data_IF_766755203862
#
_entry.id   IF_766755203862
#
_cell.length_a   1.000
_cell.length_b   1.000
_cell.length_c   1.000
_cell.angle_alpha   90.00
_cell.angle_beta   90.00
_cell.angle_gamma   90.00
#
_symmetry.space_group_name_H-M   'P 1'
#
loop_
_entity.id
_entity.type
_entity.pdbx_description
1 polymer ?
#
# COMPACT_ATOMS: atom_id res chain seq x y z
N UNK A 1 -56.02 51.99 13.72
CA UNK A 1 -56.09 51.44 12.67
C UNK A 1 -55.26 50.21 13.07
N UNK A 2 -56.05 49.56 12.59
CA UNK A 2 -55.64 47.56 12.37
C UNK A 2 -54.90 47.67 11.12
N UNK A 3 -53.77 46.70 11.49
CA UNK A 3 -53.16 46.29 10.66
C UNK A 3 -52.72 44.90 11.03
N UNK A 4 -53.21 43.93 9.99
CA UNK A 4 -53.40 42.52 9.97
C UNK A 4 -52.03 42.09 9.42
N UNK A 5 -50.46 41.36 9.79
CA UNK A 5 -49.89 40.87 9.56
C UNK A 5 -49.97 39.72 8.92
N UNK A 6 -49.97 38.74 7.89
CA UNK A 6 -50.27 37.64 7.18
C UNK A 6 -49.07 36.90 7.67
N UNK A 7 -49.28 36.07 8.22
CA UNK A 7 -47.86 34.71 8.43
C UNK A 7 -47.51 34.17 7.14
N UNK A 8 -46.83 34.18 6.51
CA UNK A 8 -46.61 33.40 5.16
C UNK A 8 -45.50 32.31 5.45
N UNK A 9 -46.03 31.33 5.88
CA UNK A 9 -45.18 30.14 5.98
C UNK A 9 -45.07 28.97 4.64
N UNK A 10 -43.69 29.62 4.56
CA UNK A 10 -43.16 29.24 3.21
C UNK A 10 -42.26 27.48 3.99
N UNK A 11 -43.26 26.66 2.92
CA UNK A 11 -42.86 25.36 2.86
C UNK A 11 -41.48 25.49 2.13
N UNK A 12 -40.27 25.07 2.65
CA UNK A 12 -39.17 25.44 1.24
C UNK A 12 -39.16 23.46 1.43
N UNK A 13 -39.61 23.28 0.44
CA UNK A 13 -39.34 21.56 -0.32
C UNK A 13 -37.99 21.21 -0.73
N UNK A 14 -37.32 21.19 0.18
CA UNK A 14 -35.60 20.59 0.27
C UNK A 14 -35.62 19.36 -0.54
N UNK A 15 -35.52 18.95 -1.90
CA UNK A 15 -35.34 18.02 -3.21
C UNK A 15 -34.05 17.57 -2.37
N UNK A 16 -34.02 16.45 -1.91
CA UNK A 16 -32.94 15.35 -1.64
C UNK A 16 -32.41 14.99 -3.34
N UNK A 17 -31.55 15.13 -3.67
CA UNK A 17 -30.78 15.09 -4.90
C UNK A 17 -30.05 13.44 -4.87
N UNK A 18 -31.00 12.64 -4.90
CA UNK A 18 -30.27 11.15 -4.34
C UNK A 18 -28.92 10.79 -5.30
N UNK A 19 -27.75 10.97 -4.03
CA UNK A 19 -26.70 11.12 -5.13
C UNK A 19 -26.68 9.38 -5.45
N UNK A 20 -26.94 9.16 -6.67
CA UNK A 20 -26.98 7.43 -7.19
C UNK A 20 -25.58 7.14 -7.17
N UNK A 21 -24.85 6.31 -6.10
CA UNK A 21 -24.22 5.32 -5.56
C UNK A 21 -24.01 4.48 -7.55
N UNK A 22 -23.29 5.20 -8.23
CA UNK A 22 -22.40 4.35 -9.46
C UNK A 22 -22.28 2.80 -8.68
N UNK A 23 -22.04 1.97 -9.18
CA UNK A 23 -21.50 0.59 -8.81
C UNK A 23 -20.13 0.45 -9.03
N UNK A 24 -19.44 0.46 -8.04
CA UNK A 24 -18.04 0.35 -7.98
C UNK A 24 -18.04 -0.87 -9.05
N UNK A 25 -17.47 -0.33 -10.39
CA UNK A 25 -16.78 -1.48 -11.50
C UNK A 25 -15.44 -2.23 -10.75
N UNK A 26 -15.94 -3.55 -10.14
CA UNK A 26 -14.75 -4.34 -10.01
C UNK A 26 -14.55 -5.25 -11.35
N UNK A 27 -13.34 -4.40 -12.07
CA UNK A 27 -12.89 -4.38 -13.09
C UNK A 27 -11.70 -4.99 -12.21
N UNK A 28 -11.13 -6.95 -12.81
CA UNK A 28 -10.19 -7.75 -12.00
C UNK A 28 -9.02 -6.60 -12.33
N UNK A 29 -8.39 -5.82 -11.65
CA UNK A 29 -7.40 -4.74 -12.12
C UNK A 29 -5.88 -5.95 -11.88
N UNK A 30 -5.56 -6.37 -13.13
CA UNK A 30 -4.49 -7.19 -13.19
C UNK A 30 -3.58 -7.26 -12.18
N UNK A 31 -3.11 -7.98 -11.78
CA UNK A 31 -1.96 -7.93 -10.41
C UNK A 31 -0.55 -7.98 -10.94
N UNK A 32 0.16 -7.41 -10.86
CA UNK A 32 1.66 -6.94 -11.21
C UNK A 32 2.65 -8.46 -11.09
N UNK A 33 3.40 -9.17 -11.19
CA UNK A 33 3.77 -10.22 -11.11
C UNK A 33 5.14 -9.89 -10.40
N UNK A 34 5.45 -10.39 -9.66
CA UNK A 34 6.85 -10.41 -8.59
C UNK A 34 8.15 -9.94 -9.44
N UNK A 35 8.51 -10.29 -10.40
CA UNK A 35 9.43 -10.32 -11.24
C UNK A 35 9.04 -8.57 -12.20
N UNK A 36 8.44 -8.39 -12.44
CA UNK A 36 7.38 -6.68 -12.51
C UNK A 36 7.58 -5.72 -11.53
N UNK A 37 7.48 -5.95 -10.26
CA UNK A 37 8.08 -5.50 -9.57
C UNK A 37 9.13 -5.61 -8.92
N UNK A 38 9.92 -6.66 -8.89
CA UNK A 38 11.56 -6.20 -8.63
C UNK A 38 12.03 -5.61 -9.73
N UNK A 39 11.87 -5.54 -10.95
CA UNK A 39 11.78 -4.05 -11.59
C UNK A 39 12.19 -2.44 -11.49
N UNK A 40 11.39 -2.47 -10.42
CA UNK A 40 11.01 -1.41 -10.24
C UNK A 40 12.41 -1.03 -9.22
N UNK A 41 13.40 -1.89 -8.16
CA UNK A 41 13.85 -2.16 -7.17
C UNK A 41 15.20 -2.23 -7.59
N UNK A 42 16.36 -1.75 -7.20
CA UNK A 42 17.53 -2.09 -7.47
C UNK A 42 18.02 -3.64 -7.00
N UNK A 43 17.34 -3.49 -5.90
CA UNK A 43 17.34 -4.92 -4.67
C UNK A 43 16.63 -5.50 -3.97
N UNK A 44 16.66 -6.33 -3.72
CA UNK A 44 15.52 -7.01 -2.60
C UNK A 44 15.67 -6.16 -0.84
N UNK A 45 14.14 -5.64 -0.94
CA UNK A 45 14.11 -4.38 0.05
C UNK A 45 14.48 -3.29 -0.49
N UNK A 46 14.88 -2.80 -1.03
CA UNK A 46 15.06 -1.25 -1.60
C UNK A 46 14.23 -0.89 -1.98
N UNK A 47 13.73 0.80 -1.83
CA UNK A 47 12.32 1.33 -1.85
C UNK A 47 12.40 0.98 -3.57
N UNK A 48 11.18 0.88 -4.20
CA UNK A 48 10.47 1.29 -5.27
C UNK A 48 10.80 2.73 -6.11
N UNK A 49 11.22 2.23 -6.75
CA UNK A 49 11.03 3.95 -8.18
C UNK A 49 9.46 4.04 -8.69
N UNK A 50 9.45 5.10 -8.76
CA UNK A 50 7.67 5.63 -9.00
C UNK A 50 7.57 5.59 -10.19
N UNK A 51 6.75 4.79 -10.91
CA UNK A 51 6.67 4.24 -12.31
C UNK A 51 5.66 5.06 -13.27
N UNK A 52 4.70 6.43 -12.70
CA UNK A 52 4.11 7.29 -12.75
C UNK A 52 4.76 8.79 -12.92
N UNK A 53 4.09 9.68 -13.81
CA UNK A 53 4.96 11.37 -13.81
C UNK A 53 4.28 11.75 -12.57
N UNK A 54 4.78 12.93 -11.89
CA UNK A 54 4.13 14.10 -11.31
C UNK A 54 2.78 14.19 -11.25
N UNK A 55 1.83 13.56 -10.75
CA UNK A 55 0.71 14.20 -10.33
C UNK A 55 0.16 15.13 -9.61
N UNK A 56 0.71 16.28 -9.02
CA UNK A 56 0.67 17.51 -8.48
C UNK A 56 -0.02 17.34 -6.93
N UNK A 57 -0.39 15.96 -6.96
CA UNK A 57 -1.30 15.43 -5.33
C UNK A 57 0.15 15.22 -4.16
N UNK A 58 -0.26 15.06 -3.47
CA UNK A 58 0.66 14.66 -2.36
C UNK A 58 0.07 12.95 -2.43
N UNK A 59 1.29 11.98 -2.22
CA UNK A 59 1.35 10.77 -2.78
C UNK A 59 0.43 9.61 -1.64
N UNK A 60 0.12 10.19 -0.38
CA UNK A 60 -0.83 10.09 0.20
C UNK A 60 -2.16 10.01 0.02
N UNK A 61 -2.42 11.10 -0.86
CA UNK A 61 -3.80 10.74 -1.61
C UNK A 61 -4.31 9.86 -2.22
N UNK A 62 -2.93 8.91 -2.81
CA UNK A 62 -3.42 7.64 -3.50
C UNK A 62 -2.69 6.28 -2.83
N UNK A 63 -1.89 6.49 -2.33
CA UNK A 63 -1.09 5.55 -1.42
C UNK A 63 -1.26 5.49 -0.23
N UNK A 64 -2.80 5.37 0.29
CA UNK A 64 -3.43 5.71 1.22
C UNK A 64 -3.11 3.83 2.07
N UNK A 65 -3.67 3.78 3.38
CA UNK A 65 -3.33 2.45 4.23
C UNK A 65 -4.02 0.98 3.26
N UNK A 66 -4.88 1.16 2.35
CA UNK A 66 -5.08 0.26 1.48
C UNK A 66 -5.12 0.07 0.20
N UNK A 67 -4.51 1.20 -0.60
CA UNK A 67 -4.02 1.47 -1.51
C UNK A 67 -5.34 2.42 -1.96
N UNK A 68 -5.92 2.73 -3.47
CA UNK A 68 -6.77 2.92 -4.46
C UNK A 68 -6.30 3.38 -5.84
N UNK A 69 -7.64 3.12 -6.67
CA UNK A 69 -7.75 2.83 -8.24
C UNK A 69 -7.28 4.37 -8.52
N UNK A 70 -7.00 4.71 -9.56
CA UNK A 70 -7.01 5.71 -10.45
C UNK A 70 -7.31 6.18 -11.88
N UNK A 71 -8.37 6.28 -12.42
CA UNK A 71 -8.90 6.46 -13.65
C UNK A 71 -7.10 6.73 -14.75
N UNK A 72 -7.13 6.50 -15.65
CA UNK A 72 -5.89 6.34 -16.74
C UNK A 72 -4.51 6.22 -16.13
N UNK A 73 -4.18 5.77 -14.95
CA UNK A 73 -3.26 5.56 -14.08
C UNK A 73 -3.10 4.11 -13.36
N UNK A 74 -4.22 3.43 -12.92
CA UNK A 74 -4.35 2.93 -12.37
C UNK A 74 -3.96 2.04 -11.28
N UNK A 75 -3.84 0.90 -10.43
CA UNK A 75 -3.83 0.48 -8.62
C UNK A 75 -2.48 1.73 -8.21
N UNK A 76 -2.83 2.23 -7.16
CA UNK A 76 -1.77 2.97 -6.40
C UNK A 76 -2.14 2.03 -4.71
N UNK A 77 -0.65 1.17 -4.89
CA UNK A 77 -0.75 0.45 -4.07
C UNK A 77 -0.79 0.62 -2.29
N UNK A 78 -1.14 0.21 -1.37
CA UNK A 78 -0.76 0.21 0.08
C UNK A 78 0.18 1.30 0.12
N UNK A 79 0.32 2.15 0.89
CA UNK A 79 1.40 2.43 2.04
C UNK A 79 1.96 1.43 2.75
N UNK A 80 3.45 0.71 3.31
CA UNK A 80 3.40 -0.03 3.95
C UNK A 80 4.28 0.49 4.89
N UNK A 81 4.24 1.29 4.98
CA UNK A 81 5.32 1.83 6.67
C UNK A 81 4.45 3.63 6.90
N UNK A 82 2.82 3.34 6.63
CA UNK A 82 2.12 4.44 6.85
C UNK A 82 2.52 4.74 8.76
N UNK A 83 2.44 4.11 9.28
CA UNK A 83 2.69 3.36 10.78
C UNK A 83 3.75 3.59 11.07
N UNK A 84 5.02 3.79 10.38
CA UNK A 84 6.13 4.42 10.69
C UNK A 84 6.42 5.77 11.59
N UNK A 85 6.68 6.44 11.97
CA UNK A 85 6.77 7.25 12.83
C UNK A 85 8.00 8.38 11.79
N UNK A 86 7.43 9.39 11.61
CA UNK A 86 8.79 11.23 10.97
C UNK A 86 9.01 10.04 9.37
N UNK A 87 9.26 8.73 9.50
CA UNK A 87 9.44 8.51 7.56
C UNK A 87 8.31 8.33 6.76
N UNK A 88 7.62 7.50 7.78
CA UNK A 88 6.31 6.86 6.89
C UNK A 88 4.85 7.73 6.87
N UNK A 89 4.78 8.24 7.96
CA UNK A 89 3.41 8.83 8.31
C UNK A 89 3.08 10.13 7.69
N UNK A 90 4.68 10.86 7.64
CA UNK A 90 4.44 12.51 7.34
C UNK A 90 5.59 12.90 6.87
N UNK A 91 7.14 12.70 6.28
CA UNK A 91 7.77 12.99 5.38
C UNK A 91 8.44 12.41 4.06
N UNK A 92 8.49 13.46 3.47
CA UNK A 92 9.39 13.39 1.46
C UNK A 92 8.96 12.23 1.47
N UNK A 93 8.17 11.28 0.75
CA UNK A 93 8.87 10.36 0.14
C UNK A 93 9.75 9.99 -0.82
N UNK A 94 9.88 11.11 -1.61
CA UNK A 94 10.63 11.42 -2.80
C UNK A 94 12.22 11.15 -2.48
N UNK A 95 12.65 11.57 -1.00
CA UNK A 95 13.68 11.08 -0.20
C UNK A 95 14.71 9.02 -0.55
N UNK A 96 13.62 8.75 -0.55
CA UNK A 96 13.83 7.25 -1.15
C UNK A 96 12.89 6.94 -1.89
N UNK A 97 11.68 7.05 -2.55
CA UNK A 97 11.33 6.78 -3.73
C UNK A 97 11.40 7.84 -4.88
N UNK A 98 12.59 7.57 -5.97
CA UNK A 98 12.57 8.39 -6.94
C UNK A 98 11.84 8.18 -8.30
N UNK A 99 11.39 9.18 -8.70
CA UNK A 99 10.99 8.90 -10.14
C UNK A 99 12.07 7.52 -10.98
N UNK A 100 11.39 6.76 -12.07
CA UNK A 100 11.80 6.70 -13.50
C UNK A 100 12.56 7.43 -13.77
N UNK A 101 13.76 7.98 -13.92
CA UNK A 101 14.27 8.91 -15.30
C UNK A 101 15.15 7.95 -16.19
N UNK A 102 14.54 8.67 -17.46
CA UNK A 102 14.90 8.23 -18.57
C UNK A 102 16.07 8.61 -18.80
N UNK A 103 16.76 9.23 -18.28
CA UNK A 103 18.46 9.55 -19.06
C UNK A 103 19.27 8.64 -18.42
N UNK A 104 20.62 8.58 -19.56
CA UNK A 104 21.69 7.62 -19.62
C UNK A 104 22.80 8.28 -18.29
N UNK A 105 22.86 6.84 -18.18
CA UNK A 105 24.24 6.80 -16.34
C UNK A 105 25.81 7.94 -17.09
N UNK A 106 26.00 8.51 -16.66
CA UNK A 106 27.21 9.55 -17.05
C UNK A 106 27.96 8.57 -16.47
N UNK A 107 28.07 7.24 -16.14
CA UNK A 107 29.08 6.17 -16.42
C UNK A 107 28.54 5.30 -16.35
N UNK A 108 28.72 4.21 -16.71
CA UNK A 108 28.37 2.30 -16.57
C UNK A 108 28.18 1.59 -14.90
N UNK A 109 27.35 1.53 -14.41
CA UNK A 109 27.74 0.88 -13.34
C UNK A 109 27.25 -0.74 -13.03
N UNK A 110 28.68 -1.59 -12.51
CA UNK A 110 28.40 -3.03 -12.23
C UNK A 110 27.61 -3.76 -11.41
N UNK A 111 26.85 -3.14 -10.92
CA UNK A 111 25.84 -3.25 -9.50
C UNK A 111 25.42 -4.51 -9.77
N UNK A 112 25.05 -5.24 -9.56
CA UNK A 112 24.02 -6.28 -9.46
C UNK A 112 23.78 -6.14 -8.29
N UNK A 113 22.06 -6.30 -8.29
CA UNK A 113 21.21 -6.25 -6.90
C UNK A 113 20.47 -7.71 -6.38
N UNK A 114 20.87 -8.00 -5.03
CA UNK A 114 20.18 -9.01 -4.16
C UNK A 114 19.09 -9.29 -4.91
N UNK A 115 19.07 -10.60 -5.29
CA UNK A 115 17.70 -11.32 -5.75
C UNK A 115 16.38 -11.21 -4.72
N UNK A 116 14.81 -11.08 -4.90
CA UNK A 116 13.60 -10.94 -4.25
C UNK A 116 14.52 -12.55 -3.37
N UNK A 117 14.23 -12.55 -2.13
CA UNK A 117 13.69 -13.74 -1.02
C UNK A 117 12.05 -14.10 -1.52
N UNK A 118 12.09 -14.81 -1.91
CA UNK A 118 10.59 -16.09 -2.09
C UNK A 118 10.56 -16.62 -0.95
N UNK A 119 11.68 -16.86 -0.09
CA UNK A 119 11.08 -17.64 0.95
C UNK A 119 10.19 -18.12 1.78
N UNK A 120 9.01 -19.16 2.17
CA UNK A 120 7.88 -19.02 3.15
C UNK A 120 9.09 -18.91 4.38
N UNK A 121 7.59 -19.06 5.28
CA UNK A 121 7.96 -18.46 6.59
C UNK A 121 7.94 -20.15 7.41
N UNK A 122 8.88 -20.10 7.73
CA UNK A 122 8.95 -21.40 8.86
C UNK A 122 7.64 -21.44 9.64
N UNK A 123 7.48 -22.77 9.99
CA UNK A 123 6.45 -23.26 10.92
C UNK A 123 6.56 -24.10 12.31
N UNK A 124 6.24 -24.18 13.01
CA UNK A 124 6.49 -25.23 14.40
C UNK A 124 5.41 -26.43 14.23
N UNK A 125 4.56 -26.20 13.94
CA UNK A 125 3.88 -27.37 13.29
C UNK A 125 3.00 -26.85 12.00
N UNK A 126 2.30 -27.94 11.38
CA UNK A 126 1.21 -27.42 10.21
C UNK A 126 0.47 -26.40 10.66
N UNK A 127 -0.27 -26.25 11.04
CA UNK A 127 -1.34 -24.64 11.98
C UNK A 127 -0.51 -24.31 12.65
N UNK A 128 0.66 -23.58 12.12
CA UNK A 128 1.31 -23.16 13.66
C UNK A 128 1.17 -21.54 12.43
N UNK A 129 1.48 -20.17 13.17
CA UNK A 129 1.33 -19.33 12.02
C UNK A 129 3.00 -19.16 11.77
N UNK A 130 3.14 -18.92 10.34
CA UNK A 130 4.65 -18.82 9.95
C UNK A 130 5.60 -17.59 10.43
N UNK A 131 6.72 -17.71 10.91
CA UNK A 131 7.63 -16.75 11.46
C UNK A 131 7.56 -16.07 10.19
N UNK A 132 8.16 -14.57 10.35
CA UNK A 132 7.91 -13.65 9.18
C UNK A 132 8.95 -13.90 8.78
N UNK A 133 9.23 -14.40 7.24
CA UNK A 133 10.51 -14.39 6.63
C UNK A 133 11.42 -12.71 6.62
N UNK A 134 10.84 -11.70 6.91
CA UNK A 134 11.53 -10.82 6.35
C UNK A 134 11.30 -9.54 7.88
N UNK A 135 11.99 -8.38 7.77
CA UNK A 135 11.96 -7.89 9.19
C UNK A 135 10.31 -6.84 9.11
N UNK A 136 10.49 -6.15 10.04
CA UNK A 136 8.98 -5.78 9.93
C UNK A 136 9.10 -3.86 10.15
N UNK A 137 10.95 -3.67 9.81
CA UNK A 137 10.63 -2.27 9.89
C UNK A 137 10.53 -1.27 8.15
N UNK A 138 9.92 -0.28 8.16
CA UNK A 138 9.15 -0.04 6.88
C UNK A 138 7.91 -1.23 6.15
N UNK A 139 7.49 -1.68 7.32
CA UNK A 139 6.60 -3.11 6.75
C UNK A 139 5.56 -3.29 7.64
N UNK A 140 5.08 -2.06 8.76
CA UNK A 140 4.21 -2.46 9.77
C UNK A 140 2.85 -2.43 9.19
N UNK A 141 2.39 -1.84 7.85
CA UNK A 141 1.28 -2.13 7.07
C UNK A 141 1.24 -3.21 6.76
N UNK A 142 1.30 -4.77 7.32
CA UNK A 142 1.01 -6.20 6.65
C UNK A 142 0.20 -6.06 5.68
N UNK A 143 -0.75 -5.79 5.91
CA UNK A 143 -2.46 -5.58 4.91
C UNK A 143 -1.88 -5.31 3.43
N UNK A 144 -0.93 -4.29 3.52
CA UNK A 144 -0.33 -3.68 2.31
C UNK A 144 0.45 -4.75 1.15
N UNK A 145 0.78 -5.49 2.04
CA UNK A 145 1.11 -6.78 0.48
C UNK A 145 0.36 -8.17 1.08
N UNK A 146 -0.24 -8.31 1.98
CA UNK A 146 -0.78 -9.50 2.48
C UNK A 146 -2.38 -9.47 2.38
N UNK A 147 -3.03 -8.30 2.44
CA UNK A 147 -4.80 -8.02 1.84
C UNK A 147 -4.93 -7.23 1.46
N UNK A 148 -4.24 -6.15 0.94
CA UNK A 148 -5.20 -5.06 -0.49
C UNK A 148 -5.40 -5.82 -1.42
N UNK A 149 -6.09 -5.16 -2.04
CA UNK A 149 -6.53 -5.13 -3.70
C UNK A 149 -4.84 -5.43 -4.32
N UNK A 150 -3.61 -4.77 -3.90
CA UNK A 150 -2.93 -5.07 -4.59
C UNK A 150 -1.71 -6.39 -4.18
N UNK A 151 -2.69 -6.85 -3.52
CA UNK A 151 -1.95 -8.15 -2.27
C UNK A 151 -1.58 -9.56 -3.54
N UNK A 152 -0.72 -10.04 -3.07
CA UNK A 152 -0.42 -11.11 -4.23
C UNK A 152 -1.36 -12.29 -4.01
N UNK A 153 -2.04 -13.34 -4.61
CA UNK A 153 -2.29 -14.50 -4.49
C UNK A 153 -1.99 -15.22 -3.36
N UNK A 154 -0.10 -15.34 -3.57
CA UNK A 154 0.23 -16.37 -2.96
C UNK A 154 1.16 -16.18 -1.51
N UNK A 155 0.80 -14.71 -1.08
CA UNK A 155 1.06 -14.62 -0.27
C UNK A 155 -0.11 -13.91 0.81
N UNK A 156 -1.31 -13.80 0.31
CA UNK A 156 -2.55 -13.49 0.48
C UNK A 156 -2.62 -13.90 2.13
N UNK A 157 -3.02 -13.41 2.86
CA UNK A 157 -3.29 -13.51 4.23
C UNK A 157 -4.81 -14.45 4.18
N UNK A 158 -4.77 -15.85 4.83
CA UNK A 158 -6.19 -16.48 4.97
C UNK A 158 -6.98 -16.26 5.84
N UNK A 159 -6.54 -14.81 6.95
CA UNK A 159 -7.60 -14.30 7.93
C UNK A 159 -7.40 -13.32 7.92
N UNK A 160 -8.28 -12.38 6.97
CA UNK A 160 -7.31 -10.63 6.81
C UNK A 160 -8.47 -9.77 8.07
N UNK A 161 -9.37 -10.66 8.78
CA UNK A 161 -10.16 -10.10 9.61
C UNK A 161 -9.35 -9.89 11.31
N UNK A 162 -8.13 -10.56 10.84
CA UNK A 162 -7.28 -10.47 12.41
C UNK A 162 -6.08 -9.46 12.34
N UNK A 163 -6.26 -8.33 12.87
CA UNK A 163 -5.50 -7.01 12.63
C UNK A 163 -4.25 -6.60 13.27
N UNK A 164 -3.75 -7.79 14.35
CA UNK A 164 -2.80 -7.67 15.14
C UNK A 164 -2.13 -9.14 14.56
N UNK A 165 -1.58 -8.81 13.57
CA UNK A 165 -0.31 -9.85 12.96
C UNK A 165 0.96 -10.25 13.55
N UNK A 166 1.41 -9.53 14.21
CA UNK A 166 2.47 -9.89 15.16
C UNK A 166 2.29 -10.09 16.63
N UNK A 167 0.94 -10.17 16.67
CA UNK A 167 0.49 -11.43 18.08
C UNK A 167 1.12 -12.34 17.59
N UNK A 168 0.57 -12.91 16.58
CA UNK A 168 0.96 -14.80 16.36
C UNK A 168 2.31 -14.39 15.54
N UNK A 169 2.44 -13.89 14.48
CA UNK A 169 3.66 -13.73 13.24
C UNK A 169 4.96 -13.16 14.07
N UNK A 170 5.69 -13.65 14.63
CA UNK A 170 6.95 -13.43 15.11
C UNK A 170 8.26 -13.01 13.94
N UNK A 171 8.95 -11.91 14.32
CA UNK A 171 9.86 -12.06 13.44
C UNK A 171 11.31 -13.16 13.47
N UNK A 172 11.60 -13.46 12.83
CA UNK A 172 12.69 -14.45 12.84
C UNK A 172 13.74 -13.62 13.36
N UNK A 173 14.34 -14.50 14.82
CA UNK A 173 15.42 -13.91 15.25
C UNK A 173 16.92 -14.30 14.23
N UNK A 174 17.42 -13.45 14.03
CA UNK A 174 18.40 -13.57 13.02
C UNK A 174 20.18 -13.94 13.97
N UNK A 175 19.82 -13.78 15.49
CA UNK A 175 20.69 -14.27 16.21
C UNK A 175 21.48 -15.51 16.21
N UNK A 176 20.34 -16.19 16.29
CA UNK A 176 20.24 -17.43 16.37
C UNK A 176 20.50 -18.26 15.29
N UNK A 177 20.86 -18.11 13.85
CA UNK A 177 21.83 -18.21 12.73
C UNK A 177 23.43 -18.11 12.93
N UNK A 178 24.08 -17.50 13.66
CA UNK A 178 25.41 -17.35 13.90
C UNK A 178 26.16 -18.59 14.85
N UNK A 179 24.72 -19.32 15.47
CA UNK A 179 25.88 -20.32 16.20
C UNK A 179 25.99 -21.21 15.34
N UNK A 180 26.48 -21.86 14.45
CA UNK A 180 26.75 -23.12 13.87
C UNK A 180 27.59 -23.11 12.72
#
# INVERSE_FOLDING_TARGET
MRYDFPILVGFVLVMFVGCDSQPIETSAVALTASNVRAERRAYDGAPPTIPHPPLGAACTACHTTTGSSRPGVGFAPANPHVGTPVEGAVQNCSQCHVFKNAVPLMVGSNFVGRAQDLRLGSRQYHGAPPVMPHGKFMRENCNACHSSQAARPEIRCSHPERTNCVQCHLERDMTATVAR
#
